data_IF_849439649322
#
_entry.id   IF_849439649322
#
_cell.length_a   1.000
_cell.length_b   1.000
_cell.length_c   1.000
_cell.angle_alpha   90.00
_cell.angle_beta   90.00
_cell.angle_gamma   90.00
#
_symmetry.space_group_name_H-M   'P 1'
#
loop_
_entity.id
_entity.type
_entity.pdbx_description
1 polymer ?
#
# COMPACT_ATOMS: atom_id res chain seq x y z
N UNK A 1 16.64 -12.95 11.90
CA UNK A 1 16.73 -12.56 10.23
C UNK A 1 16.05 -11.33 10.22
N UNK A 2 17.01 -10.27 9.84
CA UNK A 2 15.96 -8.76 10.03
C UNK A 2 15.68 -8.55 8.29
N UNK A 3 14.79 -9.03 8.19
CA UNK A 3 13.26 -8.95 7.15
C UNK A 3 13.25 -7.50 6.81
N UNK A 4 13.98 -6.82 5.52
CA UNK A 4 14.10 -5.17 5.70
C UNK A 4 12.87 -5.25 4.70
N UNK A 5 11.79 -5.33 5.96
CA UNK A 5 10.41 -4.51 5.78
C UNK A 5 10.14 -3.55 4.69
N UNK A 6 9.85 -3.41 3.19
CA UNK A 6 9.84 -2.43 2.42
C UNK A 6 8.65 -1.72 3.05
N UNK A 7 8.78 -0.45 3.14
CA UNK A 7 7.51 0.37 3.41
C UNK A 7 7.31 1.05 1.95
N UNK A 8 6.20 0.49 1.75
CA UNK A 8 5.25 1.06 0.27
C UNK A 8 4.53 2.38 0.74
N UNK A 9 4.45 3.28 0.13
CA UNK A 9 3.74 4.41 0.29
C UNK A 9 2.96 3.55 -0.72
N UNK A 10 1.73 4.48 -0.54
CA UNK A 10 0.25 4.42 -1.74
C UNK A 10 -0.28 5.63 -1.07
N UNK A 11 -0.95 6.33 -2.65
CA UNK A 11 -2.16 7.33 -2.24
C UNK A 11 -3.60 6.64 -2.66
N UNK A 12 -3.90 6.71 -1.53
CA UNK A 12 -5.81 6.44 -1.80
C UNK A 12 -6.65 7.44 -2.90
N UNK A 13 -7.13 6.05 -3.98
CA UNK A 13 -7.87 7.41 -4.89
C UNK A 13 -9.01 7.91 -4.57
N UNK A 14 -10.08 7.45 -3.66
CA UNK A 14 -10.81 7.78 -2.96
C UNK A 14 -10.80 9.49 -2.21
N UNK A 15 -10.12 9.00 -0.79
CA UNK A 15 -9.86 10.00 -0.04
C UNK A 15 -8.56 10.78 0.00
N UNK A 16 -7.90 10.94 -1.33
CA UNK A 16 -6.08 11.32 -1.78
C UNK A 16 -5.40 11.07 -0.46
N UNK A 17 -5.48 10.60 0.66
CA UNK A 17 -4.53 9.97 1.80
C UNK A 17 -3.91 9.46 1.20
N UNK A 18 -2.24 9.77 1.78
CA UNK A 18 -1.45 8.64 1.58
C UNK A 18 -0.77 7.61 2.72
N UNK A 19 -0.84 6.63 2.62
CA UNK A 19 -0.59 5.53 3.72
C UNK A 19 0.81 5.40 3.08
N UNK A 20 0.82 3.80 4.12
CA UNK A 20 1.90 3.20 3.49
C UNK A 20 1.71 1.47 4.27
N UNK A 21 2.16 0.23 3.85
CA UNK A 21 2.06 -0.72 4.34
C UNK A 21 3.29 -1.51 3.85
N UNK A 22 3.31 -1.28 5.44
CA UNK A 22 4.67 -2.40 5.54
C UNK A 22 4.79 -3.92 6.13
N UNK A 23 5.37 -4.54 5.27
CA UNK A 23 4.94 -5.98 5.61
C UNK A 23 5.72 -6.49 4.43
N UNK A 24 5.40 -8.39 4.33
CA UNK A 24 5.92 -9.19 3.16
C UNK A 24 5.13 -8.88 1.93
N UNK A 25 4.50 -8.19 1.44
CA UNK A 25 3.97 -7.50 0.27
C UNK A 25 5.09 -7.68 -0.84
N UNK A 26 6.28 -8.44 -0.94
CA UNK A 26 7.22 -9.08 -1.74
C UNK A 26 7.24 -8.58 -2.95
N UNK A 27 6.88 -6.97 -3.27
CA UNK A 27 6.88 -7.16 -4.94
C UNK A 27 5.97 -7.67 -5.85
N UNK A 28 4.36 -8.01 -4.79
CA UNK A 28 3.58 -8.70 -5.62
C UNK A 28 2.71 -7.29 -5.67
N UNK A 29 2.37 -7.11 -7.23
CA UNK A 29 1.38 -6.02 -8.31
C UNK A 29 0.53 -6.38 -7.35
N UNK A 30 -0.31 -7.11 -7.70
CA UNK A 30 -1.52 -7.37 -7.14
C UNK A 30 -2.03 -7.38 -6.07
N UNK A 31 -1.60 -6.85 -4.94
CA UNK A 31 -1.39 -6.88 -3.63
C UNK A 31 -2.33 -6.41 -3.21
N UNK A 32 -3.89 -5.80 -3.08
CA UNK A 32 -5.03 -4.91 -2.74
C UNK A 32 -4.58 -4.52 -0.92
N UNK A 33 -4.65 -3.01 -0.93
CA UNK A 33 -4.50 -2.37 0.31
C UNK A 33 -5.40 -1.75 0.40
N UNK A 34 -5.76 -2.16 1.57
CA UNK A 34 -7.07 -1.11 2.53
C UNK A 34 -6.70 0.09 3.00
N UNK A 35 -7.26 1.41 2.59
CA UNK A 35 -6.81 2.39 3.26
C UNK A 35 -7.26 2.59 4.63
N UNK A 36 -6.78 2.53 5.26
CA UNK A 36 -6.75 2.96 6.98
C UNK A 36 -7.92 4.08 7.36
N UNK A 37 -7.87 5.29 6.50
CA UNK A 37 -9.31 6.26 6.96
C UNK A 37 -10.52 6.21 6.38
N UNK A 38 -10.83 5.77 4.70
CA UNK A 38 -11.61 5.25 4.16
C UNK A 38 -12.03 3.80 4.33
N UNK A 39 -11.02 2.98 4.98
CA UNK A 39 -11.68 1.37 4.45
C UNK A 39 -12.12 0.96 3.08
N UNK A 40 -11.41 2.01 1.76
CA UNK A 40 -11.72 1.54 0.27
C UNK A 40 -10.32 0.67 0.57
N UNK A 41 -10.69 -0.24 -0.39
CA UNK A 41 -9.91 -1.48 -1.08
C UNK A 41 -9.18 -0.88 -2.30
N UNK A 42 -8.24 -1.17 -2.42
CA UNK A 42 -7.58 -0.48 -4.26
C UNK A 42 -6.27 -1.81 -4.44
N UNK A 43 -5.68 -1.79 -5.66
CA UNK A 43 -4.67 -2.38 -6.28
C UNK A 43 -3.47 -1.33 -5.48
N UNK A 44 -2.56 -2.17 -4.83
CA UNK A 44 -1.18 -1.84 -4.28
C UNK A 44 -0.53 -0.77 -5.76
N UNK A 45 -0.56 -1.61 -7.10
CA UNK A 45 0.13 -1.17 -8.21
C UNK A 45 -0.41 0.22 -8.72
N UNK A 46 -1.93 0.67 -8.64
CA UNK A 46 -2.34 1.68 -9.02
C UNK A 46 -2.80 2.96 -7.79
N UNK A 47 -2.18 2.46 -6.68
CA UNK A 47 -1.73 3.63 -5.72
C UNK A 47 -0.24 4.17 -5.47
N UNK A 48 0.13 3.01 -5.50
CA UNK A 48 1.85 3.57 -5.15
C UNK A 48 2.31 4.32 -5.55
N UNK A 49 3.05 4.86 -4.58
CA UNK A 49 3.46 5.86 -4.83
C UNK A 49 5.27 5.76 -5.05
N UNK A 50 5.56 6.26 -6.33
CA UNK A 50 6.96 5.55 -6.37
C UNK A 50 8.16 6.48 -6.29
#
# INVERSE_FOLDING_TARGET
MAEKLREIWFKCTECEKESYCGGEFGDDPESNVMCPFCRHEMKLDEVRIK
#
